data_IF_473850114783
#
_entry.id   IF_473850114783
#
_cell.length_a   1.000
_cell.length_b   1.000
_cell.length_c   1.000
_cell.angle_alpha   90.00
_cell.angle_beta   90.00
_cell.angle_gamma   90.00
#
_symmetry.space_group_name_H-M   'P 1'
#
loop_
_entity.id
_entity.type
_entity.pdbx_description
1 polymer ?
#
# COMPACT_ATOMS: atom_id res chain seq x y z
N UNK A 1 -26.81 -35.20 11.22
CA UNK A 1 -25.97 -34.02 10.96
C UNK A 1 -26.06 -33.00 12.17
N UNK A 2 -24.90 -32.18 12.46
CA UNK A 2 -25.05 -31.80 13.74
C UNK A 2 -25.21 -30.30 13.48
N UNK A 3 -26.06 -29.81 14.55
CA UNK A 3 -26.61 -28.56 14.57
C UNK A 3 -25.39 -27.43 14.51
N UNK A 4 -24.84 -27.53 15.47
CA UNK A 4 -23.20 -27.03 15.32
C UNK A 4 -22.39 -26.53 13.81
N UNK A 5 -22.56 -27.59 13.29
CA UNK A 5 -21.61 -27.64 11.80
C UNK A 5 -22.49 -26.66 10.92
N UNK A 6 -23.82 -26.81 10.90
CA UNK A 6 -24.94 -26.06 10.48
C UNK A 6 -24.70 -24.65 10.68
N UNK A 7 -24.81 -24.22 11.79
CA UNK A 7 -24.29 -22.53 12.17
C UNK A 7 -23.16 -22.55 11.88
N UNK A 8 -22.07 -23.15 11.96
CA UNK A 8 -20.21 -22.71 11.22
C UNK A 8 -20.93 -22.16 9.72
N UNK A 9 -21.42 -23.59 8.78
CA UNK A 9 -21.39 -22.98 7.29
C UNK A 9 -21.87 -22.11 7.04
N UNK A 10 -22.91 -21.67 7.97
CA UNK A 10 -23.99 -20.77 7.71
C UNK A 10 -23.70 -18.47 7.92
N UNK A 11 -22.10 -19.33 9.33
CA UNK A 11 -21.75 -17.69 9.59
C UNK A 11 -20.98 -16.91 8.19
N UNK A 12 -21.65 -15.69 8.30
CA UNK A 12 -20.88 -15.01 7.07
C UNK A 12 -19.38 -15.01 7.49
N UNK A 13 -18.88 -15.23 6.29
CA UNK A 13 -17.09 -15.08 6.44
C UNK A 13 -16.76 -13.99 6.17
N UNK A 14 -16.24 -12.92 7.37
CA UNK A 14 -15.67 -12.00 7.09
C UNK A 14 -15.04 -11.67 5.71
N UNK A 15 -14.92 -10.76 5.13
CA UNK A 15 -14.34 -10.53 3.31
C UNK A 15 -13.26 -9.75 3.82
N UNK A 16 -12.18 -11.08 3.60
CA UNK A 16 -10.83 -10.66 3.68
C UNK A 16 -10.45 -10.02 2.26
N UNK A 17 -9.51 -9.00 2.36
CA UNK A 17 -9.22 -8.64 1.32
C UNK A 17 -8.11 -9.68 0.38
N UNK A 18 -7.89 -9.69 -1.18
CA UNK A 18 -7.65 -10.23 -1.44
C UNK A 18 -5.78 -9.86 -1.70
N UNK A 19 -5.26 -8.52 -0.76
CA UNK A 19 -3.94 -8.36 -0.70
C UNK A 19 -3.87 -8.98 0.34
N UNK A 20 -4.52 -9.19 1.61
CA UNK A 20 -4.63 -9.98 2.79
C UNK A 20 -4.17 -11.05 2.65
N UNK A 21 -4.52 -12.19 1.46
CA UNK A 21 -4.79 -13.41 1.31
C UNK A 21 -3.55 -13.84 0.47
N UNK A 22 -2.69 -12.66 0.06
CA UNK A 22 -1.49 -12.94 -1.14
C UNK A 22 -0.34 -12.13 -0.37
N UNK A 23 -0.75 -11.75 1.25
CA UNK A 23 0.32 -11.05 1.64
C UNK A 23 1.91 -11.37 1.08
N UNK A 24 2.21 -12.68 1.86
CA UNK A 24 3.13 -12.94 1.54
C UNK A 24 4.03 -12.90 0.33
N UNK A 25 2.82 -13.23 -1.00
CA UNK A 25 3.59 -13.50 -2.62
C UNK A 25 3.91 -11.84 -2.88
N UNK A 26 3.06 -11.08 -2.50
CA UNK A 26 3.25 -9.14 -2.35
C UNK A 26 4.54 -8.70 -1.75
N UNK A 27 4.74 -9.43 -0.60
CA UNK A 27 6.48 -9.30 0.12
C UNK A 27 7.29 -9.80 -0.52
N UNK A 28 7.47 -11.08 -0.69
CA UNK A 28 8.40 -11.33 -1.33
C UNK A 28 8.62 -10.73 -2.97
N UNK A 29 7.55 -10.50 -3.86
CA UNK A 29 7.67 -9.82 -5.28
C UNK A 29 8.31 -8.40 -4.76
N UNK A 30 7.80 -7.19 -4.12
CA UNK A 30 8.65 -6.17 -3.28
C UNK A 30 10.11 -6.20 -3.12
N UNK A 31 10.42 -7.12 -2.24
CA UNK A 31 11.88 -7.35 -2.06
C UNK A 31 12.72 -8.09 -3.01
N UNK A 32 11.96 -8.58 -4.24
CA UNK A 32 12.50 -8.67 -5.28
C UNK A 32 12.95 -7.56 -6.16
N UNK A 33 12.27 -6.94 -6.27
CA UNK A 33 12.55 -5.10 -6.32
C UNK A 33 11.45 -5.32 -7.94
N UNK A 34 10.36 -5.84 -7.81
CA UNK A 34 9.19 -6.17 -8.79
C UNK A 34 8.64 -4.73 -8.46
N UNK A 35 7.93 -4.16 -9.51
CA UNK A 35 6.98 -3.26 -10.02
C UNK A 35 5.53 -3.48 -9.37
N UNK A 36 5.10 -2.23 -8.88
CA UNK A 36 3.69 -2.86 -8.53
C UNK A 36 2.50 -3.61 -9.81
N UNK A 37 2.81 -2.86 -10.82
CA UNK A 37 2.59 -3.43 -12.14
C UNK A 37 2.47 -4.90 -11.94
N UNK A 38 3.86 -5.53 -11.71
CA UNK A 38 4.58 -6.96 -11.76
C UNK A 38 3.91 -7.77 -10.69
N UNK A 39 3.27 -7.05 -9.80
CA UNK A 39 2.33 -7.77 -8.80
C UNK A 39 0.86 -7.96 -9.38
N UNK A 40 0.90 -6.57 -9.51
CA UNK A 40 -0.80 -6.97 -9.85
C UNK A 40 -1.12 -7.98 -11.08
N UNK A 41 -0.15 -8.11 -11.91
CA UNK A 41 -0.14 -9.27 -12.75
C UNK A 41 0.11 -10.21 -12.61
N UNK A 42 0.47 -10.71 -11.34
CA UNK A 42 1.06 -12.01 -11.39
C UNK A 42 -0.22 -12.31 -10.01
N UNK A 43 -0.95 -11.28 -9.56
CA UNK A 43 -2.10 -11.71 -8.54
C UNK A 43 -3.51 -11.81 -9.50
N UNK A 44 -2.99 -11.23 -10.87
CA UNK A 44 -4.31 -11.47 -11.73
C UNK A 44 -3.95 -13.00 -12.29
N UNK A 45 -2.94 -13.25 -12.95
CA UNK A 45 -2.60 -14.89 -13.12
C UNK A 45 -3.33 -15.78 -11.98
N UNK A 46 -2.76 -15.32 -10.68
CA UNK A 46 -2.87 -16.41 -9.69
C UNK A 46 -4.65 -16.32 -8.76
N UNK A 47 -5.20 -14.96 -9.28
CA UNK A 47 -6.53 -15.55 -8.57
C UNK A 47 -7.52 -15.02 -9.99
N UNK A 48 -7.95 -16.36 -9.75
CA UNK A 48 -8.99 -16.49 -10.73
C UNK A 48 -10.27 -15.11 -10.85
N UNK A 49 -10.15 -14.28 -11.54
CA UNK A 49 -11.45 -13.43 -12.04
C UNK A 49 -11.61 -12.29 -10.61
N UNK A 50 -10.86 -12.03 -9.83
CA UNK A 50 -10.72 -10.74 -8.48
C UNK A 50 -10.73 -9.83 -8.84
N UNK A 51 -12.25 -8.93 -8.82
CA UNK A 51 -12.20 -7.06 -8.95
C UNK A 51 -11.27 -6.88 -8.03
N UNK A 52 -11.06 -5.41 -8.50
CA UNK A 52 -10.17 -4.54 -7.52
C UNK A 52 -8.79 -4.71 -7.28
N UNK A 53 -7.98 -5.93 -8.17
CA UNK A 53 -6.56 -5.22 -8.65
C UNK A 53 -6.14 -5.20 -9.41
N UNK A 54 -6.06 -3.65 -8.94
CA UNK A 54 -4.94 -2.41 -9.55
C UNK A 54 -3.86 -1.69 -8.89
N UNK A 55 -3.08 -1.09 -9.22
CA UNK A 55 -1.63 -0.77 -8.85
C UNK A 55 -2.52 0.32 -7.79
N UNK A 56 -3.13 1.20 -7.83
CA UNK A 56 -3.63 2.19 -7.21
C UNK A 56 -4.09 1.46 -5.63
N UNK A 57 -4.92 0.54 -5.83
CA UNK A 57 -5.65 -0.08 -4.75
C UNK A 57 -4.72 -0.86 -4.10
N UNK A 58 -3.22 -1.21 -4.04
CA UNK A 58 -2.30 -2.06 -3.83
C UNK A 58 -1.23 -0.86 -3.35
N UNK A 59 -1.12 0.06 -4.29
CA UNK A 59 -0.61 1.13 -3.29
C UNK A 59 -1.28 2.06 -1.64
N UNK A 60 -2.57 1.87 -1.84
CA UNK A 60 -3.49 2.28 -1.09
C UNK A 60 -3.06 0.91 0.04
N UNK A 61 -3.35 0.03 -0.36
CA UNK A 61 -3.36 -1.28 0.62
C UNK A 61 -1.79 -1.04 1.56
N UNK A 62 -1.10 -1.34 0.49
CA UNK A 62 0.61 -0.95 1.30
C UNK A 62 0.69 0.21 2.29
N UNK A 63 0.21 1.57 1.76
CA UNK A 63 0.01 2.74 2.63
C UNK A 63 -0.76 2.57 3.54
N UNK A 64 -1.98 1.65 4.17
CA UNK A 64 -2.82 1.44 4.77
C UNK A 64 -1.78 0.28 5.95
N UNK A 65 -1.17 -0.95 5.51
CA UNK A 65 -0.30 -1.22 6.49
C UNK A 65 0.98 -0.49 7.18
N UNK A 66 1.49 0.22 5.95
CA UNK A 66 2.17 0.98 7.10
C UNK A 66 1.90 1.91 8.28
N UNK A 67 0.79 2.43 8.29
CA UNK A 67 0.28 2.92 9.35
C UNK A 67 -0.08 2.04 10.18
N UNK A 68 -0.54 1.09 10.29
CA UNK A 68 -0.34 -0.03 11.46
C UNK A 68 0.83 0.15 12.12
N UNK A 69 2.26 -0.03 11.76
CA UNK A 69 3.40 0.15 11.70
C UNK A 69 4.31 0.85 13.02
N UNK A 70 3.51 2.08 12.96
CA UNK A 70 3.77 3.38 14.47
C UNK A 70 3.09 2.77 15.59
N UNK A 71 3.65 1.86 16.08
CA UNK A 71 4.24 1.57 17.62
C UNK A 71 4.13 3.04 18.03
N UNK A 72 3.06 3.47 19.40
CA UNK A 72 3.34 4.66 19.80
C UNK A 72 4.38 4.84 19.96
N UNK A 73 4.78 6.20 19.62
CA UNK A 73 5.60 7.39 19.98
C UNK A 73 5.79 7.61 21.49
N UNK A 74 6.58 6.27 21.83
CA UNK A 74 6.84 7.09 23.53
C UNK A 74 7.97 7.71 23.55
N UNK A 75 7.19 9.59 23.83
CA UNK A 75 8.07 10.30 24.36
C UNK A 75 9.71 10.41 24.44
N UNK A 76 10.67 10.53 23.41
CA UNK A 76 12.10 10.34 23.56
C UNK A 76 12.72 11.59 23.27
N UNK A 77 12.45 12.49 24.46
CA UNK A 77 13.29 13.92 24.56
C UNK A 77 14.27 14.18 23.15
N UNK A 78 13.46 15.18 22.37
CA UNK A 78 14.67 15.92 21.73
C UNK A 78 14.92 17.37 22.16
N UNK A 79 15.65 17.17 23.18
CA UNK A 79 16.68 18.01 23.68
C UNK A 79 17.80 18.04 22.65
N UNK A 80 18.60 19.35 21.91
CA UNK A 80 19.40 19.69 21.41
C UNK A 80 19.35 18.71 19.69
N UNK A 81 18.65 19.62 19.03
CA UNK A 81 19.89 19.90 18.02
C UNK A 81 18.97 21.52 17.21
N UNK A 82 19.83 22.28 17.20
CA UNK A 82 19.97 23.76 17.02
C UNK A 82 19.48 23.99 15.71
N UNK A 83 18.67 24.99 15.11
CA UNK A 83 18.95 26.10 14.18
C UNK A 83 19.16 25.72 12.55
N UNK A 84 18.26 25.96 11.69
CA UNK A 84 18.61 26.00 10.50
C UNK A 84 17.07 27.13 9.95
N UNK A 85 17.42 28.03 9.31
CA UNK A 85 16.03 28.94 8.67
C UNK A 85 15.30 28.87 7.65
N UNK A 86 13.93 28.35 7.78
CA UNK A 86 12.78 28.06 6.67
C UNK A 86 13.13 29.32 5.51
N UNK A 87 13.96 29.02 4.54
CA UNK A 87 13.82 29.63 3.22
C UNK A 87 12.85 29.80 2.38
N UNK A 88 11.77 30.49 2.53
CA UNK A 88 10.82 30.48 1.52
C UNK A 88 11.42 30.49 0.03
N UNK A 89 10.80 29.18 -0.54
CA UNK A 89 11.48 29.30 -1.92
C UNK A 89 9.36 29.00 -2.49
N UNK A 90 9.25 30.32 -2.79
CA UNK A 90 7.71 30.33 -3.55
C UNK A 90 8.38 30.06 -5.26
N UNK A 91 7.54 28.28 -5.07
CA UNK A 91 7.87 27.83 -6.44
C UNK A 91 6.98 28.59 -7.57
N UNK A 92 7.78 28.86 -8.55
CA UNK A 92 7.50 29.77 -10.03
C UNK A 92 6.87 28.44 -10.89
N UNK A 93 5.96 28.62 -11.49
CA UNK A 93 5.84 27.72 -12.84
C UNK A 93 6.50 27.14 -13.69
N UNK A 94 6.87 25.60 -14.09
CA UNK A 94 8.20 25.17 -14.88
C UNK A 94 7.20 25.52 -16.31
N UNK A 95 7.60 26.64 -17.13
CA UNK A 95 7.15 26.50 -18.45
C UNK A 95 7.72 25.36 -19.47
N UNK A 96 7.43 24.10 -19.98
CA UNK A 96 7.56 22.94 -20.06
C UNK A 96 8.00 22.90 -21.78
N UNK A 97 7.09 24.38 -22.61
CA UNK A 97 7.08 24.15 -23.64
C UNK A 97 8.00 25.12 -24.79
N UNK A 98 9.01 26.13 -23.50
CA UNK A 98 9.75 27.22 -24.19
C UNK A 98 10.74 26.43 -25.43
N UNK A 99 10.89 25.71 -25.28
CA UNK A 99 12.46 24.88 -25.87
C UNK A 99 11.72 23.98 -27.20
N UNK A 100 10.49 23.78 -27.40
CA UNK A 100 9.85 23.41 -28.55
C UNK A 100 9.61 25.09 -29.53
N UNK A 101 10.73 24.71 -30.70
CA UNK A 101 10.37 25.77 -31.87
C UNK A 101 11.71 25.52 -32.69
N UNK A 102 12.21 24.58 -33.77
CA UNK A 102 12.84 24.75 -34.45
C UNK A 102 12.24 24.39 -35.89
#
# INVERSE_FOLDING_TARGET
MNIDDFILSNKPRSKKSIFDEHIEDINKLLELNYSQKQVIEYLKAKCKNKTGLSEQNLSFYLKKSKKQITPEVKNIDRDKSENTPKKNIKKKPIDIFANLKS
#
